data_IF_376454015146
#
_entry.id   IF_376454015146
#
_cell.length_a   1.000
_cell.length_b   1.000
_cell.length_c   1.000
_cell.angle_alpha   90.00
_cell.angle_beta   90.00
_cell.angle_gamma   90.00
#
_symmetry.space_group_name_H-M   'P 1'
#
loop_
_entity.id
_entity.type
_entity.pdbx_description
1 polymer ?
#
# COMPACT_ATOMS: atom_id res chain seq x y z
N UNK A 1 37.89 -16.57 -44.56
CA UNK A 1 38.56 -16.18 -43.35
C UNK A 1 37.20 -15.21 -42.48
N UNK A 2 36.29 -15.58 -41.63
CA UNK A 2 35.24 -15.44 -41.06
C UNK A 2 35.72 -14.51 -39.48
N UNK A 3 35.78 -13.46 -39.78
CA UNK A 3 36.18 -12.31 -38.89
C UNK A 3 34.74 -12.63 -37.59
N UNK A 4 35.08 -13.52 -36.47
CA UNK A 4 33.83 -13.26 -35.71
C UNK A 4 33.68 -11.86 -34.51
N UNK A 5 32.66 -11.04 -34.51
CA UNK A 5 32.64 -10.12 -33.84
C UNK A 5 31.90 -10.58 -32.52
N UNK A 6 32.68 -10.23 -31.25
CA UNK A 6 32.27 -10.83 -29.91
C UNK A 6 31.12 -9.48 -29.65
N UNK A 7 30.08 -9.33 -29.04
CA UNK A 7 29.69 -8.32 -28.67
C UNK A 7 29.79 -8.65 -26.78
N UNK A 8 30.61 -7.88 -26.06
CA UNK A 8 30.46 -7.66 -24.88
C UNK A 8 29.69 -6.73 -24.33
N UNK A 9 28.80 -7.98 -23.54
CA UNK A 9 27.31 -6.95 -22.83
C UNK A 9 28.30 -6.84 -21.34
N UNK A 10 28.12 -5.27 -21.54
CA UNK A 10 28.70 -4.78 -19.98
C UNK A 10 27.61 -4.94 -18.86
N UNK A 11 27.46 -6.03 -17.96
CA UNK A 11 26.39 -5.60 -17.06
C UNK A 11 26.52 -4.52 -16.07
N UNK A 12 25.55 -3.71 -15.80
CA UNK A 12 25.03 -2.35 -14.91
C UNK A 12 25.21 -3.20 -13.65
N UNK A 13 26.15 -2.33 -12.96
CA UNK A 13 25.79 -3.00 -11.27
C UNK A 13 24.64 -2.92 -10.66
N UNK A 14 23.98 -3.28 -10.59
CA UNK A 14 22.93 -2.80 -9.35
C UNK A 14 23.48 -2.38 -7.89
N UNK A 15 23.12 -1.14 -8.09
CA UNK A 15 23.52 -1.10 -6.61
C UNK A 15 22.38 -1.68 -5.63
N UNK A 16 23.69 -1.72 -4.77
CA UNK A 16 23.54 -2.63 -3.70
C UNK A 16 23.02 -1.52 -2.74
N UNK A 17 22.05 -1.28 -2.39
CA UNK A 17 21.28 -0.61 -1.08
C UNK A 17 21.63 -1.03 0.54
N UNK A 18 22.27 -1.37 0.67
CA UNK A 18 22.90 -1.49 2.27
C UNK A 18 22.17 -0.60 3.19
N UNK A 19 20.84 -0.91 3.59
CA UNK A 19 20.47 -0.26 4.51
C UNK A 19 19.84 -1.14 4.90
N UNK A 20 19.76 -2.30 6.25
CA UNK A 20 18.54 -3.25 6.69
C UNK A 20 17.30 -2.45 6.61
N UNK A 21 16.30 -3.03 5.24
CA UNK A 21 14.99 -2.24 5.33
C UNK A 21 14.05 -2.91 6.50
N UNK A 22 13.59 -2.32 7.53
CA UNK A 22 12.76 -2.97 8.70
C UNK A 22 11.66 -3.76 7.36
N UNK A 23 11.70 -5.39 8.69
CA UNK A 23 10.33 -5.85 7.84
C UNK A 23 9.26 -5.77 8.48
N UNK A 24 7.99 -5.56 8.05
CA UNK A 24 6.92 -5.78 8.50
C UNK A 24 5.83 -4.53 7.82
N UNK A 25 4.68 -5.59 7.54
CA UNK A 25 3.45 -4.93 6.97
C UNK A 25 2.20 -5.44 7.33
N UNK A 26 1.56 -4.79 8.71
CA UNK A 26 0.58 -4.68 9.00
C UNK A 26 0.43 -2.83 10.07
N UNK A 27 -0.48 -1.95 9.63
CA UNK A 27 -1.10 -1.34 10.80
C UNK A 27 -0.97 -2.38 12.14
N UNK A 28 -0.33 -2.14 12.92
CA UNK A 28 -0.18 -2.53 14.00
C UNK A 28 0.25 -4.15 14.06
N UNK A 29 1.21 -4.38 15.00
CA UNK A 29 1.52 -5.48 15.12
C UNK A 29 1.08 -5.88 16.80
N UNK A 30 -0.17 -6.03 16.59
CA UNK A 30 -0.92 -6.46 17.90
C UNK A 30 -0.80 -7.99 17.53
N UNK A 31 -0.02 -8.86 18.49
CA UNK A 31 0.04 -10.06 18.35
C UNK A 31 -0.74 -10.82 17.53
N UNK A 32 0.31 -11.40 16.36
CA UNK A 32 -0.19 -12.52 15.62
C UNK A 32 -1.38 -12.99 15.28
N UNK A 33 -2.37 -12.13 14.51
CA UNK A 33 -3.65 -13.06 14.21
C UNK A 33 -3.00 -14.03 13.18
N UNK A 34 -2.65 -15.69 13.62
CA UNK A 34 -1.93 -16.74 12.93
C UNK A 34 -1.31 -16.31 11.63
N UNK A 35 -0.20 -16.20 11.56
CA UNK A 35 0.57 -16.65 10.43
C UNK A 35 0.07 -16.34 8.70
N UNK A 36 -1.14 -15.23 8.71
CA UNK A 36 -1.58 -14.96 8.04
C UNK A 36 -0.12 -14.37 6.24
N UNK A 37 0.09 -14.83 5.93
CA UNK A 37 1.68 -13.95 5.15
C UNK A 37 0.82 -13.14 3.80
N UNK A 38 0.18 -12.19 4.22
CA UNK A 38 -0.53 -11.36 3.49
C UNK A 38 0.55 -10.26 2.51
N UNK A 39 0.56 -10.29 1.28
CA UNK A 39 1.64 -9.22 0.23
C UNK A 39 2.76 -9.16 0.45
N UNK A 40 2.93 -10.49 0.75
CA UNK A 40 5.08 -10.71 0.84
C UNK A 40 5.57 -10.92 -0.03
N UNK A 41 4.77 -12.03 -1.15
CA UNK A 41 5.38 -12.50 -2.00
C UNK A 41 5.55 -10.98 -3.31
N UNK A 42 6.83 -10.96 -4.33
CA UNK A 42 7.18 -9.95 -4.87
C UNK A 42 7.81 -8.68 -4.23
N UNK A 43 7.26 -8.70 -3.00
CA UNK A 43 8.16 -7.78 -2.53
C UNK A 43 9.43 -6.58 -2.14
N UNK A 44 9.30 -5.74 -3.43
CA UNK A 44 11.15 -5.43 -3.20
C UNK A 44 11.29 -4.29 -2.07
N UNK A 45 10.57 -3.61 -1.49
CA UNK A 45 10.72 -2.53 -0.52
C UNK A 45 9.14 -2.07 -0.13
N UNK A 46 9.47 -2.03 1.28
CA UNK A 46 8.45 -1.03 2.15
C UNK A 46 8.75 -0.03 3.08
N UNK A 47 8.51 1.02 3.05
CA UNK A 47 8.40 2.79 4.06
C UNK A 47 6.91 2.59 4.56
N UNK A 48 6.93 2.85 6.27
CA UNK A 48 5.97 3.34 6.69
C UNK A 48 6.23 4.82 7.21
N UNK A 49 5.47 6.11 7.51
CA UNK A 49 5.61 6.93 7.91
C UNK A 49 4.09 7.26 8.87
N UNK A 50 4.69 7.63 10.10
CA UNK A 50 3.57 7.88 11.28
C UNK A 50 3.99 9.30 11.64
N UNK A 51 2.98 9.76 11.25
CA UNK A 51 2.99 11.15 11.83
C UNK A 51 2.24 11.34 12.83
N UNK A 52 2.49 11.73 14.64
CA UNK A 52 1.64 11.54 15.52
C UNK A 52 2.27 12.74 15.92
N UNK A 53 0.54 13.35 16.94
CA UNK A 53 0.74 14.82 17.31
C UNK A 53 -0.04 14.34 18.49
N UNK A 54 1.10 14.49 19.76
CA UNK A 54 0.79 13.93 20.77
C UNK A 54 -0.84 13.07 21.32
N UNK A 55 -1.04 12.21 21.75
CA UNK A 55 -1.94 11.51 22.00
C UNK A 55 -3.05 11.10 22.11
N UNK A 56 -3.37 11.40 20.29
CA UNK A 56 -4.78 10.97 19.26
C UNK A 56 -3.69 10.68 18.16
N UNK A 57 -4.19 9.23 17.95
CA UNK A 57 -3.69 8.45 17.00
C UNK A 57 -3.28 9.48 15.58
N UNK A 58 -2.26 9.19 15.06
CA UNK A 58 -1.43 9.94 13.99
C UNK A 58 -1.78 10.01 12.74
N UNK A 59 -1.44 10.78 11.40
CA UNK A 59 -1.18 10.35 10.04
C UNK A 59 -0.57 9.10 10.28
N UNK A 60 -1.10 8.32 8.88
CA UNK A 60 -0.10 7.24 8.98
C UNK A 60 0.02 6.60 7.31
N UNK A 61 1.15 6.88 6.80
CA UNK A 61 0.98 6.39 5.52
C UNK A 61 2.17 5.11 5.29
N UNK A 62 1.87 4.55 4.63
CA UNK A 62 2.51 3.32 3.89
C UNK A 62 2.85 3.06 2.62
N UNK A 63 3.86 2.51 2.11
CA UNK A 63 3.81 2.32 0.62
C UNK A 63 4.75 1.21 0.42
N UNK A 64 4.55 0.40 -0.19
CA UNK A 64 5.46 -0.84 -1.07
C UNK A 64 5.34 -1.32 -2.35
N UNK A 65 6.77 -1.66 -2.40
CA UNK A 65 7.13 -1.43 -3.91
C UNK A 65 7.37 -3.06 -3.77
N UNK A 66 6.32 -3.52 -5.38
CA UNK A 66 6.81 -4.76 -5.67
C UNK A 66 7.57 -5.30 -6.89
N UNK A 67 8.29 -6.33 -7.23
CA UNK A 67 9.01 -6.49 -8.57
C UNK A 67 8.11 -6.48 -9.72
N UNK A 68 6.82 -6.29 -9.49
CA UNK A 68 6.33 -6.47 -11.31
C UNK A 68 4.26 -5.80 -10.72
N UNK A 69 3.70 -5.51 -11.55
CA UNK A 69 2.53 -4.51 -11.65
C UNK A 69 1.49 -5.90 -11.03
N UNK A 70 1.82 -7.18 -11.78
CA UNK A 70 0.96 -8.47 -11.29
C UNK A 70 1.24 -8.96 -9.50
N UNK A 71 1.91 -8.53 -9.74
CA UNK A 71 2.55 -8.58 -7.94
C UNK A 71 2.29 -7.80 -7.02
N UNK A 72 1.91 -6.83 -6.99
CA UNK A 72 1.18 -5.54 -7.00
C UNK A 72 -0.23 -5.79 -6.60
N UNK A 73 -0.89 -6.42 -7.71
CA UNK A 73 -2.20 -6.59 -7.88
C UNK A 73 -2.58 -7.90 -6.97
N UNK A 74 -1.93 -9.25 -7.23
CA UNK A 74 -2.02 -10.00 -6.38
C UNK A 74 -1.88 -9.93 -4.70
N UNK A 75 -1.02 -8.62 -4.44
CA UNK A 75 -0.88 -8.16 -2.59
C UNK A 75 -2.08 -7.54 -2.38
N UNK A 76 -2.80 -6.90 -3.18
CA UNK A 76 -3.92 -6.55 -2.95
C UNK A 76 -5.32 -7.33 -2.61
N UNK A 77 -5.33 -7.90 -4.17
CA UNK A 77 -6.51 -9.56 -4.10
C UNK A 77 -6.27 -10.03 -2.60
N UNK A 78 -4.66 -10.78 -1.94
CA UNK A 78 -4.29 -11.21 -0.58
C UNK A 78 -5.29 -10.26 0.78
N UNK A 79 -4.74 -9.20 0.40
CA UNK A 79 -5.50 -8.37 1.53
C UNK A 79 -6.85 -8.22 1.49
N UNK A 80 -7.40 -8.07 0.10
CA UNK A 80 -9.31 -8.44 0.19
C UNK A 80 -9.94 -9.64 0.77
N UNK A 81 -8.85 -10.65 0.60
CA UNK A 81 -9.45 -12.24 0.87
C UNK A 81 -8.86 -12.28 2.55
N UNK A 82 -7.68 -11.50 3.23
CA UNK A 82 -7.21 -11.65 4.62
C UNK A 82 -8.98 -10.43 4.92
N UNK A 83 -9.04 -9.36 4.19
CA UNK A 83 -9.97 -8.58 5.43
C UNK A 83 -11.58 -9.62 4.96
N UNK A 84 -11.96 -10.10 3.74
CA UNK A 84 -12.85 -10.74 4.27
C UNK A 84 -12.88 -11.98 5.26
N UNK A 85 -11.71 -12.55 5.20
CA UNK A 85 -11.59 -13.46 6.68
C UNK A 85 -11.73 -13.02 7.69
N UNK A 86 -10.99 -11.88 8.00
CA UNK A 86 -10.83 -11.35 9.49
C UNK A 86 -12.16 -10.49 9.49
N UNK A 87 -12.59 -10.36 8.62
CA UNK A 87 -14.67 -9.24 8.65
C UNK A 87 -15.09 -9.66 9.95
N UNK A 88 -15.23 -10.91 10.62
CA UNK A 88 -16.06 -11.45 11.66
C UNK A 88 -16.14 -11.18 13.02
N UNK A 89 -15.56 -10.20 13.33
CA UNK A 89 -15.44 -9.98 15.16
C UNK A 89 -16.81 -9.65 15.82
N UNK A 90 -17.12 -9.83 16.48
CA UNK A 90 -18.34 -9.49 17.80
C UNK A 90 -17.93 -7.74 17.99
N UNK A 91 -18.98 -7.21 18.20
CA UNK A 91 -19.29 -5.77 18.52
C UNK A 91 -18.21 -5.02 17.08
N UNK A 92 -18.00 -5.02 16.28
CA UNK A 92 -16.90 -4.19 14.96
C UNK A 92 -18.10 -4.65 13.74
N UNK A 93 -18.28 -3.88 13.00
CA UNK A 93 -18.26 -3.72 11.65
C UNK A 93 -17.61 -3.23 10.64
N UNK A 94 -17.36 -4.32 9.84
CA UNK A 94 -15.68 -3.74 8.81
C UNK A 94 -16.20 -3.55 7.49
N UNK A 95 -15.92 -2.63 6.82
CA UNK A 95 -16.36 -2.06 5.42
C UNK A 95 -15.22 -2.18 4.67
N UNK A 96 -15.33 -2.63 3.54
CA UNK A 96 -14.61 -2.39 2.63
C UNK A 96 -15.45 -2.05 1.10
N UNK A 97 -15.14 -0.81 0.26
CA UNK A 97 -15.74 -0.05 -0.69
C UNK A 97 -14.67 0.15 -1.88
N UNK A 98 -14.86 -0.17 -3.09
CA UNK A 98 -14.38 0.68 -3.91
C UNK A 98 -14.26 2.52 -3.45
N UNK A 99 -13.24 2.73 -4.07
CA UNK A 99 -12.38 3.53 -3.69
C UNK A 99 -12.15 4.43 -5.12
N UNK A 100 -11.92 5.73 -5.57
CA UNK A 100 -11.38 6.42 -6.89
C UNK A 100 -9.85 7.36 -6.64
N UNK A 101 -8.90 6.60 -6.42
CA UNK A 101 -7.78 6.97 -6.61
C UNK A 101 -6.71 6.25 -6.98
N UNK A 102 -5.40 5.79 -7.93
CA UNK A 102 -4.71 5.15 -8.29
C UNK A 102 -5.56 4.53 -9.77
N UNK A 103 -5.16 3.26 -10.02
CA UNK A 103 -5.14 2.47 -10.93
C UNK A 103 -6.43 1.22 -10.46
N UNK A 104 -6.12 1.04 -8.68
CA UNK A 104 -7.35 0.56 -8.08
C UNK A 104 -7.05 0.93 -6.74
N UNK A 105 -8.20 1.09 -6.06
CA UNK A 105 -8.30 1.36 -4.33
C UNK A 105 -9.77 0.74 -3.83
N UNK A 106 -8.96 1.32 -2.58
CA UNK A 106 -10.12 0.44 -1.64
C UNK A 106 -10.29 1.52 -0.51
N UNK A 107 -11.56 1.84 -0.28
CA UNK A 107 -11.32 2.35 1.50
C UNK A 107 -12.25 1.49 2.33
N UNK A 108 -11.49 1.45 3.74
CA UNK A 108 -11.91 0.32 4.94
C UNK A 108 -12.19 1.54 5.27
N UNK A 109 -13.52 1.49 6.60
CA UNK A 109 -13.93 1.29 7.80
C UNK A 109 -14.23 0.55 8.77
N UNK A 110 -14.11 1.09 9.91
CA UNK A 110 -14.37 -0.26 10.74
C UNK A 110 -15.17 0.91 11.96
N UNK A 111 -16.67 0.20 12.08
CA UNK A 111 -17.74 0.78 13.03
C UNK A 111 -17.34 0.06 14.50
N UNK A 112 -17.58 0.81 15.59
CA UNK A 112 -17.77 -0.16 17.18
C UNK A 112 -19.56 -0.17 17.33
N UNK A 113 -19.87 -0.90 18.16
CA UNK A 113 -21.17 -0.98 18.51
C UNK A 113 -21.41 0.28 19.53
N UNK A 114 -22.28 1.18 19.03
CA UNK A 114 -22.58 2.58 19.52
C UNK A 114 -22.17 3.16 18.76
N UNK A 115 -21.64 3.23 17.13
CA UNK A 115 -21.49 4.07 16.12
C UNK A 115 -19.79 4.74 16.09
N UNK A 116 -19.32 4.64 17.04
CA UNK A 116 -17.73 5.16 17.05
C UNK A 116 -17.26 4.76 16.00
N UNK A 117 -17.00 5.30 15.18
CA UNK A 117 -15.76 5.58 13.99
C UNK A 117 -14.57 5.24 14.45
N UNK A 118 -13.45 3.95 14.02
CA UNK A 118 -12.31 3.58 14.51
C UNK A 118 -11.05 4.40 14.16
N UNK A 119 -11.30 3.82 12.86
CA UNK A 119 -10.25 3.68 11.78
C UNK A 119 -10.40 3.66 10.08
N UNK A 120 -10.01 4.38 9.13
CA UNK A 120 -10.74 4.87 8.21
C UNK A 120 -9.21 5.00 7.34
N UNK A 121 -9.30 3.97 6.05
CA UNK A 121 -7.73 4.13 5.23
C UNK A 121 -8.30 3.84 3.40
N UNK A 122 -7.87 4.81 3.10
CA UNK A 122 -7.81 4.28 1.46
C UNK A 122 -6.19 3.29 1.52
N UNK A 123 -6.39 2.26 0.85
CA UNK A 123 -5.43 1.17 -0.08
C UNK A 123 -5.27 1.12 -1.16
N UNK A 124 -4.40 1.81 -2.14
CA UNK A 124 -4.75 2.25 -3.04
C UNK A 124 -3.27 1.58 -4.18
N UNK A 125 -3.53 0.88 -5.28
CA UNK A 125 -2.54 0.33 -6.01
C UNK A 125 -2.47 1.29 -7.23
N UNK A 126 -0.91 1.19 -7.78
CA UNK A 126 -0.61 2.22 -8.83
C UNK A 126 0.69 1.19 -9.67
N UNK A 127 0.40 0.76 -10.83
CA UNK A 127 1.50 -0.05 -11.70
C UNK A 127 1.66 -1.26 -10.10
N UNK A 128 3.27 -1.28 -10.21
CA UNK A 128 4.06 -2.13 -9.33
C UNK A 128 4.29 -2.03 -7.63
N UNK A 129 3.53 -0.15 -7.15
CA UNK A 129 3.06 -0.33 -5.47
C UNK A 129 1.97 -0.50 -4.99
N UNK A 130 1.30 -0.50 -3.76
CA UNK A 130 0.91 -0.47 -2.99
C UNK A 130 0.76 0.65 -2.07
N UNK A 131 -0.29 1.06 -1.75
CA UNK A 131 -0.09 2.10 -0.70
C UNK A 131 -1.09 2.18 0.13
N UNK A 132 -0.92 2.53 1.65
CA UNK A 132 -2.30 3.11 2.00
C UNK A 132 -1.83 4.07 3.03
N UNK A 133 -3.23 4.84 2.75
CA UNK A 133 -3.18 6.53 3.70
C UNK A 133 -4.59 6.25 5.07
N UNK A 134 -3.88 6.25 6.17
CA UNK A 134 -4.57 5.87 7.23
C UNK A 134 -4.76 7.21 8.22
N UNK A 135 -5.83 7.96 8.90
CA UNK A 135 -6.32 9.04 9.08
C UNK A 135 -6.93 8.42 10.50
N UNK A 136 -6.42 9.15 11.46
CA UNK A 136 -8.05 9.01 12.41
C UNK A 136 -9.25 9.59 12.18
N UNK A 137 -10.37 8.26 12.27
CA UNK A 137 -11.69 8.95 11.70
C UNK A 137 -12.12 10.21 12.35
N UNK A 138 -12.16 11.25 11.82
CA UNK A 138 -12.97 12.14 11.74
C UNK A 138 -14.59 12.35 11.51
N UNK A 139 -15.18 13.48 12.20
CA UNK A 139 -16.99 13.40 11.79
C UNK A 139 -16.82 13.86 10.57
N UNK A 140 -15.56 14.55 9.59
CA UNK A 140 -16.00 15.21 8.64
C UNK A 140 -15.69 14.25 7.14
N UNK A 141 -16.13 14.20 6.62
CA UNK A 141 -16.16 13.54 4.86
C UNK A 141 -14.60 12.65 4.20
N UNK A 142 -15.37 11.90 3.48
CA UNK A 142 -13.73 11.21 3.44
C UNK A 142 -13.21 11.74 2.23
N UNK A 143 -13.86 13.36 2.04
CA UNK A 143 -13.29 13.70 0.19
C UNK A 143 -11.58 14.08 0.64
N UNK A 144 -11.77 14.81 1.46
CA UNK A 144 -9.70 14.99 2.21
C UNK A 144 -9.36 13.95 2.14
N UNK A 145 -9.51 12.75 2.58
CA UNK A 145 -8.53 11.45 2.65
C UNK A 145 -8.33 10.92 1.26
N UNK A 146 -9.61 11.21 0.44
CA UNK A 146 -9.58 10.91 -1.16
C UNK A 146 -8.42 11.70 -1.90
N UNK A 147 -8.63 12.96 -1.36
CA UNK A 147 -8.11 13.89 -2.41
C UNK A 147 -5.95 13.90 -1.92
N UNK A 148 -5.82 13.54 -0.20
CA UNK A 148 -4.62 13.08 0.00
C UNK A 148 -4.13 11.93 -0.68
N UNK A 149 -4.92 10.95 -0.95
CA UNK A 149 -4.13 9.58 -1.31
C UNK A 149 -4.08 9.65 -2.80
N UNK A 150 -4.72 10.86 -3.56
CA UNK A 150 -4.68 10.89 -4.87
C UNK A 150 -3.45 11.59 -5.34
N UNK A 151 -3.02 12.72 -3.96
CA UNK A 151 -1.70 13.55 -4.30
C UNK A 151 -0.25 12.68 -4.21
N UNK A 152 -0.98 11.63 -3.49
CA UNK A 152 0.44 10.60 -3.29
C UNK A 152 0.53 9.36 -4.22
N UNK A 153 -0.89 9.51 -4.85
CA UNK A 153 -0.44 8.50 -5.82
C UNK A 153 0.54 9.13 -7.18
N UNK A 154 0.73 10.96 -6.89
CA UNK A 154 1.70 11.30 -8.26
C UNK A 154 2.76 11.62 -7.58
N UNK A 155 2.88 11.15 -6.38
CA UNK A 155 4.40 10.77 -5.99
C UNK A 155 5.42 9.25 -6.33
N UNK A 156 3.79 8.50 -6.03
CA UNK A 156 4.17 6.87 -6.04
C UNK A 156 5.05 6.88 -7.73
N UNK A 157 4.56 7.90 -8.80
CA UNK A 157 4.96 7.42 -9.99
C UNK A 157 6.81 8.04 -10.29
N UNK A 158 6.81 8.69 -9.10
CA UNK A 158 8.62 8.77 -9.23
C UNK A 158 9.36 8.15 -8.76
N UNK A 159 8.69 6.58 -8.48
CA UNK A 159 9.66 5.56 -7.93
C UNK A 159 8.32 4.44 -8.23
N UNK A 160 7.57 4.50 -8.84
CA UNK A 160 7.20 3.05 -9.47
C UNK A 160 7.44 3.27 -11.33
N UNK A 161 6.64 1.87 -11.76
CA UNK A 161 7.03 1.59 -12.51
C UNK A 161 5.75 2.55 -13.55
N UNK A 162 5.09 3.37 -13.53
CA UNK A 162 4.18 3.79 -13.69
C UNK A 162 4.25 4.29 -15.65
N UNK A 163 4.04 3.45 -16.18
CA UNK A 163 4.26 3.38 -17.95
C UNK A 163 3.17 4.56 -17.93
N UNK A 164 3.51 5.42 -18.70
CA UNK A 164 1.91 6.75 -18.99
C UNK A 164 1.28 6.61 -18.70
N UNK A 165 1.63 6.77 -16.96
CA UNK A 165 0.40 7.54 -16.04
C UNK A 165 0.19 9.25 -16.52
N UNK A 166 1.02 9.57 -17.41
CA UNK A 166 1.62 11.20 -16.99
C UNK A 166 0.69 11.67 -18.29
N UNK A 167 0.10 11.39 -19.01
CA UNK A 167 -0.49 11.60 -20.39
C UNK A 167 -2.33 11.88 -20.09
N UNK A 168 -2.39 11.63 -19.34
CA UNK A 168 -4.19 11.96 -18.83
C UNK A 168 -3.96 13.38 -18.14
N UNK A 169 -3.77 13.91 -17.95
CA UNK A 169 -3.80 15.48 -17.02
C UNK A 169 -4.07 16.57 -17.84
#
# INVERSE_FOLDING_TARGET
>A
MASLLALTATATPALAIRGEIPRGFLLYEHKTIGDLKVGRTGRVAARTVELSRQETTGLKEQVILYSTPAMAQRALREFKAAWKRCGHRKGFAQTLTEASAGEESRRTFTTRDGGVEDDEAIITRTANAVYVYLRPPTKTSVKPLLRDSRAMTAKICDIADCVDLVGAR
#
